data_IF_765370749195
#
_entry.id   IF_765370749195
#
_cell.length_a   1.000
_cell.length_b   1.000
_cell.length_c   1.000
_cell.angle_alpha   90.00
_cell.angle_beta   90.00
_cell.angle_gamma   90.00
#
_symmetry.space_group_name_H-M   'P 1'
#
loop_
_entity.id
_entity.type
_entity.pdbx_description
1 polymer ?
#
# COMPACT_ATOMS: atom_id res chain seq x y z
N UNK A 1 -21.24 14.24 4.63
CA UNK A 1 -20.50 15.40 3.71
C UNK A 1 -19.99 14.80 2.12
N UNK A 2 -20.19 15.32 0.87
CA UNK A 2 -19.64 14.72 -0.13
C UNK A 2 -18.19 15.10 0.35
N UNK A 3 -17.41 14.44 -0.75
CA UNK A 3 -16.24 14.53 -1.12
C UNK A 3 -16.33 15.89 -2.23
N UNK A 4 -15.09 16.40 -1.89
CA UNK A 4 -15.26 17.59 -2.56
C UNK A 4 -14.18 17.13 -3.91
N UNK A 5 -14.93 16.70 -5.26
CA UNK A 5 -13.53 16.70 -6.53
C UNK A 5 -13.55 17.79 -6.86
N UNK A 6 -12.53 18.17 -7.37
CA UNK A 6 -11.88 19.48 -8.32
C UNK A 6 -12.35 19.79 -9.58
N UNK A 7 -12.85 18.76 -10.12
CA UNK A 7 -13.59 18.25 -11.29
C UNK A 7 -14.32 16.98 -12.05
N UNK A 8 -14.54 16.82 -13.02
CA UNK A 8 -15.39 15.18 -13.24
C UNK A 8 -14.40 14.67 -13.63
N UNK A 9 -12.97 15.05 -14.30
CA UNK A 9 -12.00 14.27 -14.73
C UNK A 9 -11.38 13.46 -13.99
N UNK A 10 -11.29 14.08 -13.07
CA UNK A 10 -10.35 13.59 -11.81
C UNK A 10 -10.78 11.86 -11.52
N UNK A 11 -9.80 11.15 -11.65
CA UNK A 11 -10.22 9.46 -10.99
C UNK A 11 -10.10 9.07 -9.93
N UNK A 12 -11.14 8.09 -10.11
CA UNK A 12 -11.07 7.17 -8.55
C UNK A 12 -11.49 5.60 -8.75
N UNK A 13 -10.20 4.69 -8.03
CA UNK A 13 -10.82 3.35 -8.50
C UNK A 13 -10.42 3.01 -6.76
N UNK A 14 -11.20 2.00 -6.45
CA UNK A 14 -11.30 1.67 -5.21
C UNK A 14 -11.58 0.18 -5.22
N UNK A 15 -11.49 -0.85 -4.15
CA UNK A 15 -11.71 -2.27 -3.90
C UNK A 15 -11.95 -1.89 -2.21
N UNK A 16 -12.98 -2.54 -2.17
CA UNK A 16 -13.82 -2.68 -0.56
C UNK A 16 -13.59 -4.54 0.33
N UNK A 17 -13.14 -5.08 0.66
CA UNK A 17 -12.57 -6.17 1.24
C UNK A 17 -13.26 -6.72 2.73
N UNK A 18 -14.18 -7.86 2.81
CA UNK A 18 -14.02 -8.19 3.52
C UNK A 18 -12.99 -8.89 4.35
N UNK A 19 -12.18 -8.38 5.79
CA UNK A 19 -11.50 -8.45 6.24
C UNK A 19 -11.06 -10.15 6.53
N UNK A 20 -12.89 -10.61 6.94
CA UNK A 20 -13.04 -11.86 6.83
C UNK A 20 -12.22 -12.89 6.22
N UNK A 21 -12.90 -12.85 4.90
CA UNK A 21 -12.66 -14.01 4.07
C UNK A 21 -12.07 -13.69 3.04
N UNK A 22 -11.83 -12.18 2.39
CA UNK A 22 -11.31 -11.49 1.38
C UNK A 22 -12.54 -11.89 0.50
N UNK A 23 -13.95 -11.09 0.74
CA UNK A 23 -14.96 -11.37 -0.35
C UNK A 23 -14.61 -9.53 -0.86
N UNK A 24 -14.83 -9.59 -2.23
CA UNK A 24 -14.75 -8.12 -2.29
C UNK A 24 -16.48 -7.55 -2.20
N UNK A 25 -16.50 -6.43 -1.60
CA UNK A 25 -17.73 -6.63 -1.68
C UNK A 25 -18.56 -5.11 -2.14
N UNK A 26 -17.29 -4.26 -2.80
CA UNK A 26 -17.95 -3.18 -3.91
C UNK A 26 -16.65 -2.71 -4.43
N UNK A 27 -16.14 -3.13 -5.51
CA UNK A 27 -15.02 -2.14 -5.82
C UNK A 27 -15.90 -1.28 -7.53
N UNK A 28 -14.96 -0.32 -7.48
CA UNK A 28 -15.52 0.52 -8.76
C UNK A 28 -13.98 1.03 -9.26
N UNK A 29 -13.66 0.83 -10.88
CA UNK A 29 -12.65 1.74 -11.73
C UNK A 29 -12.53 2.75 -11.84
N UNK A 30 -13.27 3.69 -12.26
CA UNK A 30 -13.53 4.95 -12.75
C UNK A 30 -14.78 5.57 -12.46
N UNK A 31 -14.61 6.93 -12.03
CA UNK A 31 -15.55 8.26 -12.16
C UNK A 31 -16.07 8.77 -13.63
N UNK A 32 -17.50 9.03 -13.32
CA UNK A 32 -17.54 9.78 -14.60
C UNK A 32 -16.87 9.35 -16.16
N UNK A 33 -16.70 8.00 -16.07
CA UNK A 33 -16.09 7.62 -17.77
C UNK A 33 -17.55 7.13 -18.15
N UNK A 34 -17.99 7.53 -19.57
CA UNK A 34 -18.92 7.16 -20.23
C UNK A 34 -19.10 6.87 -21.56
N UNK A 35 -17.68 6.11 -21.44
CA UNK A 35 -17.73 4.98 -22.16
C UNK A 35 -18.38 3.70 -22.45
N UNK A 36 -19.79 3.53 -22.98
CA UNK A 36 -20.73 2.51 -23.03
C UNK A 36 -19.81 1.30 -23.70
N UNK A 37 -18.16 0.93 -23.16
CA UNK A 37 -17.61 -0.73 -23.21
C UNK A 37 -17.93 -1.18 -22.17
N UNK A 38 -18.64 -2.12 -22.53
CA UNK A 38 -18.98 -3.25 -21.78
C UNK A 38 -17.83 -4.23 -21.14
N UNK A 39 -16.70 -4.55 -19.96
CA UNK A 39 -16.07 -5.04 -19.30
C UNK A 39 -14.71 -4.46 -20.06
N UNK A 40 -14.72 -3.06 -20.10
CA UNK A 40 -13.23 -2.37 -20.78
C UNK A 40 -12.55 -2.90 -18.98
N UNK A 41 -11.23 -1.59 -19.38
CA UNK A 41 -10.77 -2.21 -18.28
C UNK A 41 -10.84 -1.00 -16.83
N UNK A 42 -10.60 -2.19 -16.11
CA UNK A 42 -11.28 -2.25 -14.55
C UNK A 42 -9.59 -1.66 -13.62
N UNK A 43 -9.78 -0.28 -13.83
CA UNK A 43 -8.52 0.72 -13.06
C UNK A 43 -8.05 -0.15 -11.90
N UNK A 44 -8.99 -0.67 -10.89
CA UNK A 44 -9.63 -0.94 -9.64
C UNK A 44 -8.18 -2.35 -9.31
N UNK A 45 -8.42 -2.74 -10.54
CA UNK A 45 -7.33 -4.44 -10.36
C UNK A 45 -5.46 -3.85 -11.52
N UNK A 46 -5.63 -3.12 -12.18
CA UNK A 46 -4.49 -2.21 -12.81
C UNK A 46 -3.78 -2.40 -11.65
N UNK A 47 -2.19 -2.50 -12.58
CA UNK A 47 -1.15 -2.82 -11.43
C UNK A 47 -0.21 -0.94 -11.92
N UNK A 48 -0.42 -0.69 -12.65
CA UNK A 48 0.22 0.59 -13.82
C UNK A 48 0.33 1.84 -13.11
N UNK A 49 -0.07 2.12 -11.59
CA UNK A 49 -0.17 3.43 -11.07
C UNK A 49 1.06 3.06 -9.63
N UNK A 50 1.33 3.89 -9.09
CA UNK A 50 2.78 3.74 -7.92
C UNK A 50 1.78 4.06 -7.23
N UNK A 51 1.54 3.28 -5.53
CA UNK A 51 0.99 3.15 -4.31
C UNK A 51 1.90 4.12 -3.70
N UNK A 52 2.71 4.27 -4.34
CA UNK A 52 4.20 5.25 -2.79
C UNK A 52 4.25 4.88 -1.55
N UNK A 53 3.94 5.66 -0.77
CA UNK A 53 4.40 5.49 0.75
C UNK A 53 2.97 4.51 1.06
N UNK A 54 2.05 4.09 0.65
CA UNK A 54 1.15 2.66 1.35
C UNK A 54 1.87 2.05 1.28
N UNK A 55 2.71 1.74 0.33
CA UNK A 55 3.84 0.18 0.19
C UNK A 55 4.94 -0.03 1.78
N UNK A 56 4.85 1.21 2.05
CA UNK A 56 6.02 1.24 3.52
C UNK A 56 5.51 0.68 4.68
N UNK A 57 4.15 0.17 4.98
CA UNK A 57 3.83 -0.05 6.02
C UNK A 57 3.82 -2.30 6.13
N UNK A 58 3.89 -2.42 4.41
CA UNK A 58 3.54 -4.10 3.98
C UNK A 58 5.21 -4.58 3.40
N UNK A 59 5.98 -3.47 2.89
CA UNK A 59 6.94 -3.83 2.38
C UNK A 59 8.31 -3.72 3.60
N UNK A 60 8.15 -2.81 4.36
CA UNK A 60 9.31 -2.17 5.15
C UNK A 60 9.51 -3.10 6.69
N UNK A 61 8.27 -2.19 7.76
CA UNK A 61 8.12 -1.86 8.86
C UNK A 61 6.91 -3.30 9.14
N UNK A 62 6.12 -3.67 8.58
CA UNK A 62 5.73 -5.27 8.84
C UNK A 62 6.17 -6.03 8.73
N UNK A 63 7.78 -6.21 7.72
CA UNK A 63 8.43 -7.23 8.21
C UNK A 63 9.97 -7.20 9.05
N UNK A 64 10.43 -5.82 8.95
CA UNK A 64 10.63 -5.26 9.77
C UNK A 64 10.05 -5.76 11.64
N UNK A 65 9.37 -5.48 11.74
CA UNK A 65 8.66 -6.27 13.02
C UNK A 65 8.79 -7.56 13.09
N UNK A 66 7.94 -8.54 12.19
CA UNK A 66 8.02 -9.92 11.60
C UNK A 66 9.04 -10.58 12.37
N UNK A 67 10.83 -10.01 11.93
CA UNK A 67 11.92 -10.64 11.82
C UNK A 67 12.65 -10.21 13.24
N UNK A 68 11.96 -9.08 13.82
CA UNK A 68 12.75 -8.88 14.78
C UNK A 68 13.49 -7.85 14.60
N UNK A 69 13.60 -7.07 13.77
CA UNK A 69 14.39 -5.57 13.36
C UNK A 69 14.47 -5.12 14.23
N UNK A 70 12.96 -4.61 14.50
CA UNK A 70 12.54 -3.76 15.86
C UNK A 70 11.09 -4.29 16.71
N UNK A 71 11.54 -4.45 17.99
CA UNK A 71 10.80 -5.10 19.17
C UNK A 71 9.83 -4.04 20.34
N UNK A 72 9.82 -2.76 19.57
CA UNK A 72 8.93 -2.56 19.92
C UNK A 72 8.47 -0.67 18.74
N UNK A 73 7.45 -0.41 18.90
CA UNK A 73 6.55 0.80 18.19
C UNK A 73 7.51 2.10 18.61
N UNK A 74 8.05 2.21 19.79
CA UNK A 74 8.52 3.26 20.36
C UNK A 74 10.46 3.53 20.31
N UNK A 75 10.56 2.21 19.22
CA UNK A 75 11.93 1.79 18.54
C UNK A 75 12.61 2.89 18.15
N UNK A 76 14.00 3.88 18.30
CA UNK A 76 14.18 5.17 17.78
C UNK A 76 14.72 4.67 16.40
N UNK A 77 14.38 5.44 15.29
CA UNK A 77 15.09 5.12 13.76
C UNK A 77 15.49 6.97 13.34
N UNK A 78 16.33 6.83 12.52
CA UNK A 78 17.05 7.89 11.67
C UNK A 78 16.25 8.64 10.60
N UNK A 79 15.63 10.16 10.71
CA UNK A 79 15.42 10.88 9.96
C UNK A 79 16.62 11.30 9.54
N UNK A 80 17.61 11.30 9.31
CA UNK A 80 18.63 12.17 9.16
C UNK A 80 19.10 11.90 6.95
N UNK A 81 19.86 12.60 6.30
CA UNK A 81 20.45 12.44 5.62
C UNK A 81 21.27 11.42 4.70
N UNK A 82 20.61 10.60 4.06
CA UNK A 82 20.68 9.16 3.81
C UNK A 82 20.77 8.76 2.25
N UNK A 83 21.49 7.78 1.67
CA UNK A 83 21.65 7.29 0.41
C UNK A 83 20.90 6.23 0.65
N UNK A 84 20.53 5.77 -1.09
CA UNK A 84 19.64 4.60 -1.55
C UNK A 84 21.38 3.57 -1.43
N UNK A 85 20.83 2.58 -0.71
CA UNK A 85 22.26 1.55 -0.47
C UNK A 85 22.81 1.34 -1.70
N UNK A 86 24.45 1.55 -1.21
CA UNK A 86 24.91 1.23 -2.54
C UNK A 86 25.05 1.88 -3.81
N UNK A 87 24.70 3.47 -3.41
CA UNK A 87 24.49 4.34 -4.18
C UNK A 87 24.64 5.88 -3.64
N UNK A 88 25.29 6.82 -4.51
CA UNK A 88 25.49 8.24 -4.16
C UNK A 88 24.14 9.16 -3.84
N UNK A 89 23.64 8.18 -4.16
CA UNK A 89 21.48 8.79 -4.62
C UNK A 89 20.90 9.26 -3.52
N UNK A 90 20.56 10.67 -3.44
CA UNK A 90 19.90 11.06 -1.64
C UNK A 90 18.52 10.07 -2.22
N UNK A 91 18.18 10.01 -0.36
CA UNK A 91 16.53 9.76 -0.50
C UNK A 91 15.61 10.99 0.46
N UNK A 92 15.14 11.65 -0.52
CA UNK A 92 14.36 12.92 -0.22
C UNK A 92 13.08 11.90 0.74
N UNK A 93 12.99 12.98 1.65
CA UNK A 93 11.49 13.18 2.23
C UNK A 93 10.91 14.08 1.60
N UNK A 94 9.70 13.94 1.55
CA UNK A 94 8.74 14.83 1.09
C UNK A 94 8.54 16.39 0.89
N UNK A 95 9.05 16.58 2.30
CA UNK A 95 9.78 17.91 2.89
C UNK A 95 11.24 18.41 2.41
N UNK A 96 11.72 17.74 2.18
CA UNK A 96 13.42 17.79 2.12
C UNK A 96 13.94 17.61 3.36
N UNK A 97 13.21 17.80 4.67
CA UNK A 97 13.75 17.75 6.10
C UNK A 97 13.95 16.36 6.52
N UNK A 98 14.66 16.64 8.23
CA UNK A 98 15.08 15.85 8.61
C UNK A 98 14.67 16.01 9.90
N UNK A 99 13.84 15.15 10.56
CA UNK A 99 13.32 15.22 12.42
C UNK A 99 14.57 14.34 12.95
N UNK A 100 15.78 14.00 12.71
CA UNK A 100 16.64 13.43 13.39
C UNK A 100 16.12 12.21 14.50
N UNK A 101 16.62 12.02 15.25
CA UNK A 101 15.94 10.89 15.65
C UNK A 101 14.66 10.76 16.44
N UNK A 102 14.02 10.10 15.69
CA UNK A 102 12.40 9.77 16.15
C UNK A 102 12.12 8.38 16.67
N UNK A 103 10.59 8.31 17.17
CA UNK A 103 10.25 6.55 17.42
C UNK A 103 9.29 6.65 15.77
N UNK A 104 9.69 4.87 15.45
CA UNK A 104 9.51 4.21 14.34
C UNK A 104 7.79 4.55 14.34
N UNK A 105 6.84 4.63 15.69
CA UNK A 105 5.18 5.49 15.22
C UNK A 105 5.75 6.44 14.75
N UNK A 106 6.01 7.58 14.71
CA UNK A 106 6.60 8.56 14.30
C UNK A 106 6.55 8.61 13.25
N UNK A 107 7.72 7.99 12.50
CA UNK A 107 8.48 7.64 11.13
C UNK A 107 7.23 7.68 10.44
N UNK A 108 6.32 6.58 10.67
CA UNK A 108 5.43 5.98 10.52
C UNK A 108 3.97 7.40 10.20
N UNK A 109 3.79 7.56 10.74
CA UNK A 109 2.77 8.31 11.31
C UNK A 109 2.98 9.62 10.10
N UNK A 110 4.58 10.44 10.02
CA UNK A 110 4.73 11.26 9.26
C UNK A 110 5.50 10.86 7.80
N UNK A 111 5.19 9.78 7.60
CA UNK A 111 5.61 9.01 6.07
C UNK A 111 7.05 9.35 6.17
N UNK A 112 8.18 9.41 6.21
CA UNK A 112 9.51 9.58 6.00
C UNK A 112 9.87 8.28 5.20
N UNK A 113 10.49 8.79 4.41
CA UNK A 113 10.67 8.22 3.65
C UNK A 113 12.65 7.34 3.99
N UNK A 114 13.76 8.32 4.02
CA UNK A 114 14.84 7.77 5.19
C UNK A 114 14.51 6.73 6.01
N UNK A 115 13.78 7.09 6.59
CA UNK A 115 13.60 5.66 7.90
C UNK A 115 12.79 4.52 6.96
N UNK A 116 11.96 4.55 6.21
CA UNK A 116 11.68 3.64 4.92
C UNK A 116 12.70 3.16 4.53
N UNK A 117 13.76 3.63 3.80
CA UNK A 117 14.57 3.06 3.46
C UNK A 117 15.34 2.39 4.27
N UNK A 118 16.04 3.09 4.94
CA UNK A 118 17.02 2.37 6.08
C UNK A 118 16.39 0.72 6.42
N UNK A 119 15.13 0.90 6.86
CA UNK A 119 14.47 -0.20 7.36
C UNK A 119 14.64 -1.22 6.73
N UNK A 120 13.76 -1.00 5.00
CA UNK A 120 14.23 -2.18 3.82
C UNK A 120 15.83 -2.85 3.47
N UNK A 121 16.78 -1.48 4.12
CA UNK A 121 17.98 -2.49 4.24
C UNK A 121 18.57 -3.49 5.49
N UNK A 122 17.76 -2.84 6.46
CA UNK A 122 17.53 -3.90 7.76
C UNK A 122 16.93 -5.05 7.16
N UNK A 123 16.11 -5.23 6.97
CA UNK A 123 14.75 -6.65 6.76
C UNK A 123 15.93 -7.02 5.54
N UNK A 124 16.35 -6.68 4.61
CA UNK A 124 16.98 -7.51 3.42
C UNK A 124 15.90 -7.35 2.20
N UNK A 125 16.14 -7.07 0.88
CA UNK A 125 15.38 -7.32 0.11
C UNK A 125 14.42 -8.65 -0.35
N UNK A 126 15.27 -9.86 -0.08
CA UNK A 126 15.12 -11.11 0.03
C UNK A 126 13.82 -11.41 1.00
N UNK A 127 13.85 -11.40 1.73
CA UNK A 127 12.85 -11.38 3.15
C UNK A 127 11.77 -10.65 2.52
N UNK A 128 12.22 -9.10 2.79
CA UNK A 128 10.98 -8.32 2.04
C UNK A 128 9.70 -8.73 0.78
N UNK A 129 10.68 -9.35 0.42
CA UNK A 129 10.00 -9.94 -1.42
C UNK A 129 8.83 -11.15 -0.75
N UNK A 130 9.47 -12.03 -0.22
CA UNK A 130 9.25 -13.07 0.68
C UNK A 130 7.82 -12.94 1.44
N UNK A 131 8.07 -11.71 2.30
CA UNK A 131 6.55 -11.06 2.99
C UNK A 131 5.77 -10.85 2.18
N UNK A 132 6.43 -9.91 1.26
CA UNK A 132 5.44 -9.60 0.07
C UNK A 132 4.30 -10.36 -0.46
N UNK A 133 4.92 -11.43 -0.95
CA UNK A 133 4.37 -12.77 -1.49
C UNK A 133 3.47 -13.33 -0.53
N UNK A 134 3.53 -13.27 0.70
CA UNK A 134 2.59 -13.57 1.46
C UNK A 134 1.44 -13.08 1.25
N UNK A 135 1.30 -11.51 1.29
CA UNK A 135 -0.03 -10.80 0.80
C UNK A 135 0.14 -10.11 -0.31
N UNK A 136 -0.11 -11.58 -1.13
CA UNK A 136 -0.14 -10.96 -2.72
C UNK A 136 0.26 -10.32 -3.63
N UNK A 137 1.14 -9.75 -3.17
CA UNK A 137 2.28 -8.60 -4.10
C UNK A 137 3.10 -9.13 -4.63
N UNK A 138 3.95 -9.00 -5.75
CA UNK A 138 4.92 -9.51 -5.95
C UNK A 138 5.90 -8.73 -6.87
N UNK A 139 6.77 -8.66 -7.58
CA UNK A 139 7.91 -7.83 -8.30
C UNK A 139 8.95 -9.03 -8.68
N UNK A 140 9.22 -8.91 -10.30
CA UNK A 140 10.48 -9.54 -10.79
C UNK A 140 11.62 -9.57 -9.82
N UNK A 141 11.86 -8.18 -9.68
CA UNK A 141 13.55 -8.11 -9.23
C UNK A 141 12.42 -6.88 -7.89
N UNK A 142 13.25 -6.56 -6.86
CA UNK A 142 12.60 -6.23 -5.69
C UNK A 142 14.09 -5.21 -5.23
N UNK A 143 13.82 -3.81 -5.57
CA UNK A 143 14.83 -2.65 -5.39
C UNK A 143 14.33 -1.94 -3.80
N UNK A 144 16.06 -1.25 -3.79
CA UNK A 144 15.28 0.01 -2.61
C UNK A 144 14.43 0.66 -2.29
N UNK A 145 14.21 1.27 -4.24
CA UNK A 145 13.09 2.14 -4.61
C UNK A 145 11.84 1.83 -4.04
N UNK A 146 11.54 0.31 -4.13
CA UNK A 146 10.28 -0.31 -3.49
C UNK A 146 9.92 -0.17 -2.14
N UNK A 147 10.70 0.53 -1.36
CA UNK A 147 10.34 0.62 -0.04
C UNK A 147 9.60 1.74 -0.16
N UNK A 148 9.53 2.49 -1.31
CA UNK A 148 8.16 4.22 -0.72
C UNK A 148 7.68 3.75 -1.90
N UNK A 149 7.40 2.94 -3.31
CA UNK A 149 7.17 3.11 -4.62
C UNK A 149 6.66 1.50 -4.76
N UNK A 150 5.27 1.67 -5.13
CA UNK A 150 4.98 -0.04 -6.04
C UNK A 150 5.51 0.09 -7.36
N UNK A 151 5.79 0.91 -8.55
CA UNK A 151 6.76 1.10 -9.22
C UNK A 151 7.48 0.17 -9.81
N UNK A 152 7.69 -0.44 -10.86
CA UNK A 152 8.18 -1.99 -11.45
C UNK A 152 8.52 -1.66 -13.11
N UNK A 153 9.21 -2.56 -13.53
CA UNK A 153 10.34 -2.55 -14.61
C UNK A 153 9.26 -3.48 -15.39
N UNK A 154 8.32 -4.78 -14.88
CA UNK A 154 7.41 -5.42 -16.04
C UNK A 154 6.21 -4.94 -15.58
N UNK A 155 5.19 -4.92 -16.67
CA UNK A 155 3.84 -4.51 -16.85
C UNK A 155 2.31 -5.45 -16.39
N UNK A 156 3.40 -6.76 -15.99
CA UNK A 156 2.29 -8.02 -15.57
C UNK A 156 1.46 -7.19 -14.46
N UNK A 157 -0.06 -7.55 -14.55
CA UNK A 157 -1.15 -7.59 -13.44
C UNK A 157 -0.41 -8.20 -12.36
N UNK A 158 0.63 -9.51 -11.90
CA UNK A 158 0.62 -9.81 -11.34
C UNK A 158 1.67 -9.03 -10.41
N UNK A 159 2.15 -8.14 -10.97
CA UNK A 159 3.78 -7.36 -10.07
C UNK A 159 3.16 -5.93 -9.79
N UNK A 160 3.80 -5.36 -8.79
CA UNK A 160 3.22 -4.04 -8.01
C UNK A 160 1.93 -4.32 -7.14
N UNK A 161 1.36 -3.04 -7.46
CA UNK A 161 -0.12 -2.89 -6.62
C UNK A 161 -1.26 -2.10 -7.04
N UNK A 162 -2.66 -2.46 -7.32
CA UNK A 162 -3.55 -2.22 -7.43
C UNK A 162 -4.99 -2.13 -6.26
N UNK A 163 -5.49 -1.11 -6.40
CA UNK A 163 -6.93 -0.98 -4.76
C UNK A 163 -7.03 -2.48 -4.86
N UNK A 164 -7.35 -3.54 -5.30
CA UNK A 164 -7.75 -4.96 -5.27
C UNK A 164 -6.41 -5.91 -4.30
N UNK A 165 -5.26 -5.50 -4.87
CA UNK A 165 -4.04 -6.64 -3.86
C UNK A 165 -4.09 -5.30 -2.84
N UNK A 166 -4.09 -4.13 -2.61
CA UNK A 166 -3.58 -3.37 -1.59
C UNK A 166 -4.88 -3.57 -0.38
N UNK A 167 -6.15 -3.38 -0.83
CA UNK A 167 -7.19 -3.89 -0.21
C UNK A 167 -6.83 -5.66 0.67
N UNK A 168 -6.43 -6.03 -0.30
CA UNK A 168 -6.44 -7.66 0.40
C UNK A 168 -4.87 -7.98 1.26
N UNK A 169 -4.15 -7.07 1.26
CA UNK A 169 -2.64 -6.69 1.87
C UNK A 169 -3.19 -6.23 3.13
N UNK A 170 -3.68 -5.14 3.01
CA UNK A 170 -4.03 -4.20 4.50
C UNK A 170 -5.03 -4.93 5.69
N UNK A 171 -6.14 -6.08 4.80
CA UNK A 171 -7.03 -6.82 4.69
C UNK A 171 -6.35 -8.15 6.23
N UNK A 172 -5.28 -8.30 5.54
CA UNK A 172 -4.58 -8.87 7.07
C UNK A 172 -4.17 -8.07 8.39
N UNK A 173 -4.14 -7.09 8.45
CA UNK A 173 -3.38 -6.30 9.42
C UNK A 173 -4.86 -6.34 10.20
N UNK A 174 -6.27 -6.03 9.65
CA UNK A 174 -6.95 -5.88 10.69
C UNK A 174 -8.08 -7.31 10.72
N UNK A 175 -7.18 -8.52 10.37
CA UNK A 175 -7.68 -10.09 10.84
C UNK A 175 -6.63 -10.23 12.10
N UNK A 176 -5.83 -9.47 12.50
CA UNK A 176 -4.52 -10.19 13.21
C UNK A 176 -3.44 -11.30 12.30
N UNK A 177 -3.35 -10.90 11.09
CA UNK A 177 -2.21 -11.41 9.91
C UNK A 177 -2.42 -12.48 9.08
N UNK A 178 -3.68 -12.69 8.89
CA UNK A 178 -4.02 -13.28 8.07
C UNK A 178 -4.20 -12.90 6.31
N UNK A 179 -3.88 -13.15 5.56
CA UNK A 179 -4.13 -13.21 4.33
C UNK A 179 -5.32 -14.01 3.36
N UNK A 180 -6.39 -13.34 2.46
CA UNK A 180 -6.87 -13.93 1.86
C UNK A 180 -7.23 -13.62 0.46
N UNK A 181 -7.08 -14.45 0.05
CA UNK A 181 -7.12 -13.86 -1.88
C UNK A 181 -8.42 -13.06 -2.35
N UNK A 182 -8.65 -12.28 -2.91
CA UNK A 182 -9.50 -11.48 -3.33
C UNK A 182 -10.39 -12.12 -3.87
N UNK A 183 -11.75 -12.42 -3.70
CA UNK A 183 -12.94 -13.41 -3.96
C UNK A 183 -14.09 -12.52 -4.59
N UNK A 184 -14.19 -12.55 -5.54
CA UNK A 184 -15.62 -11.90 -6.30
C UNK A 184 -16.68 -12.95 -6.15
N UNK A 185 -16.58 -14.25 -6.70
CA UNK A 185 -17.73 -15.46 -6.62
C UNK A 185 -17.64 -16.39 -5.75
N UNK A 186 -18.60 -16.97 -5.05
CA UNK A 186 -18.30 -17.77 -3.57
C UNK A 186 -19.44 -19.17 -4.46
N UNK A 187 -19.86 -19.14 -5.46
CA UNK A 187 -20.70 -20.33 -5.48
C UNK A 187 -21.09 -20.21 -7.29
N UNK A 188 -21.10 -21.04 -8.10
CA UNK A 188 -21.07 -21.54 -9.30
C UNK A 188 -22.46 -22.69 -9.30
N UNK A 189 -23.28 -22.34 -10.04
CA UNK A 189 -24.51 -23.07 -10.60
C UNK A 189 -24.54 -23.43 -12.22
N UNK A 190 -24.23 -24.82 -12.66
CA UNK A 190 -24.27 -25.18 -13.66
C UNK A 190 -25.07 -25.59 -14.47
N UNK A 191 -25.49 -25.39 -15.70
CA UNK A 191 -27.19 -25.99 -16.36
C UNK A 191 -27.78 -27.48 -16.12
N UNK A 192 -26.28 -27.98 -15.43
CA UNK A 192 -26.78 -29.55 -15.49
C UNK A 192 -27.41 -29.65 -13.85
N UNK A 193 -27.70 -28.62 -13.23
CA UNK A 193 -27.62 -28.45 -11.66
C UNK A 193 -26.74 -28.92 -10.93
N UNK A 194 -25.88 -29.33 -11.19
CA UNK A 194 -24.23 -29.33 -10.33
C UNK A 194 -24.17 -27.82 -10.00
N UNK A 195 -23.30 -28.25 -8.95
CA UNK A 195 -23.17 -26.89 -8.06
C UNK A 195 -21.50 -27.19 -7.41
N UNK A 196 -20.60 -26.01 -7.45
CA UNK A 196 -19.54 -26.20 -6.68
C UNK A 196 -19.61 -24.69 -6.03
N UNK A 197 -18.81 -24.90 -4.71
CA UNK A 197 -18.57 -23.13 -3.92
C UNK A 197 -17.48 -23.66 -3.73
N UNK A 198 -16.51 -21.99 -3.70
CA UNK A 198 -15.53 -21.50 -3.94
C UNK A 198 -15.03 -21.37 -2.49
N UNK A 199 -14.05 -22.03 -1.40
CA UNK A 199 -13.69 -21.85 -0.13
C UNK A 199 -12.53 -20.74 -0.68
N UNK A 200 -12.56 -19.85 0.02
CA UNK A 200 -11.19 -18.68 0.55
C UNK A 200 -10.28 -19.35 1.46
N UNK A 201 -9.13 -19.94 1.31
CA UNK A 201 -8.27 -20.06 2.81
C UNK A 201 -7.34 -19.50 3.21
N UNK A 202 -7.66 -18.59 4.04
CA UNK A 202 -6.27 -17.88 4.22
C UNK A 202 -5.53 -18.09 4.65
N UNK A 203 -4.39 -17.41 4.59
CA UNK A 203 -2.90 -18.38 4.77
C UNK A 203 -2.43 -17.21 5.96
N UNK A 204 -1.22 -17.63 7.30
CA UNK A 204 -0.87 -16.68 8.31
C UNK A 204 0.37 -16.05 7.24
N UNK A 205 0.27 -14.55 6.75
CA UNK A 205 1.35 -13.36 6.12
C UNK A 205 2.20 -13.10 6.97
N UNK A 206 1.82 -12.77 8.67
CA UNK A 206 2.53 -12.36 9.63
C UNK A 206 2.23 -12.88 11.25
N UNK A 207 2.58 -12.44 12.57
CA UNK A 207 2.66 -12.69 13.16
C UNK A 207 1.34 -11.36 13.61
N UNK A 208 0.12 -12.13 14.88
CA UNK A 208 -1.16 -11.25 15.37
C UNK A 208 -0.15 -10.06 15.97
N UNK A 209 0.88 -10.22 16.55
CA UNK A 209 1.46 -9.49 17.17
C UNK A 209 2.39 -8.48 16.38
N UNK A 210 2.67 -8.71 15.22
CA UNK A 210 3.05 -7.93 14.05
C UNK A 210 1.87 -6.77 13.45
N UNK A 211 0.63 -7.97 13.63
CA UNK A 211 -0.50 -6.90 13.36
C UNK A 211 -0.96 -5.99 13.84
N UNK A 212 -0.83 -6.35 14.86
CA UNK A 212 -1.29 -5.35 16.15
C UNK A 212 -0.21 -3.72 16.10
N UNK A 213 1.02 -4.41 16.57
CA UNK A 213 2.12 -3.17 16.36
C UNK A 213 1.75 -2.03 15.38
N UNK A 214 1.81 -2.79 13.90
CA UNK A 214 1.02 -2.05 12.71
C UNK A 214 -0.07 -1.22 12.65
N UNK A 215 -1.06 -1.78 13.65
CA UNK A 215 -2.13 -1.53 13.53
C UNK A 215 -2.18 0.12 14.53
N UNK A 216 -1.71 -0.57 15.60
CA UNK A 216 -1.51 0.60 16.75
C UNK A 216 -0.88 1.84 15.99
N UNK A 217 0.35 1.88 14.99
CA UNK A 217 0.87 2.57 14.66
C UNK A 217 0.15 3.28 13.58
N UNK A 218 -0.16 2.36 13.06
CA UNK A 218 -0.84 2.87 11.51
C UNK A 218 -2.99 4.21 12.52
N UNK A 219 -2.85 3.88 13.33
CA UNK A 219 -3.77 4.38 14.04
C UNK A 219 -3.81 5.96 13.91
N UNK A 220 -1.94 6.26 14.95
CA UNK A 220 -1.85 7.75 14.58
C UNK A 220 -1.77 8.52 13.80
N UNK A 221 -1.62 7.56 12.20
CA UNK A 221 -1.38 8.35 11.46
C UNK A 221 -2.87 8.91 10.50
N UNK A 222 -3.99 8.69 11.31
CA UNK A 222 -5.25 9.62 10.91
C UNK A 222 -5.14 10.09 12.26
N UNK A 223 -4.98 10.10 13.55
CA UNK A 223 -5.41 10.81 14.39
C UNK A 223 -4.79 12.39 14.46
N UNK A 224 -3.10 11.87 14.27
CA UNK A 224 -2.26 13.27 14.21
C UNK A 224 -1.15 12.96 12.88
N UNK A 225 -1.10 12.28 11.85
CA UNK A 225 -0.41 12.01 10.82
C UNK A 225 -1.18 12.79 9.82
N UNK A 226 -0.17 12.12 8.14
CA UNK A 226 -0.60 12.59 6.98
C UNK A 226 -2.08 12.20 6.98
N UNK A 227 -2.80 10.96 7.37
CA UNK A 227 -4.11 10.65 7.08
C UNK A 227 -5.13 11.02 8.08
N UNK A 228 -5.05 12.38 8.29
CA UNK A 228 -6.19 13.24 9.53
C UNK A 228 -7.25 13.44 8.60
N UNK A 229 -7.43 13.56 7.32
CA UNK A 229 -8.48 13.80 6.58
C UNK A 229 -9.85 12.68 6.60
N UNK A 230 -9.03 11.45 6.94
CA UNK A 230 -10.11 10.13 6.91
C UNK A 230 -10.37 9.80 8.26
N UNK A 231 -9.73 10.65 9.19
CA UNK A 231 -10.01 10.58 10.87
C UNK A 231 -11.54 10.78 11.07
N UNK A 232 -11.83 9.58 12.13
CA UNK A 232 -13.78 9.43 12.69
C UNK A 232 -13.38 9.10 13.99
N UNK A 233 -14.00 10.21 14.77
CA UNK A 233 -13.23 9.79 16.35
C UNK A 233 -14.15 8.66 17.08
N UNK A 234 -15.44 8.16 16.30
CA UNK A 234 -15.81 7.05 17.18
C UNK A 234 -15.47 5.99 16.28
N UNK A 235 -15.11 5.61 15.16
CA UNK A 235 -14.59 4.50 14.69
C UNK A 235 -13.30 4.37 14.80
N UNK A 236 -12.63 2.74 15.23
CA UNK A 236 -11.49 2.77 15.57
C UNK A 236 -11.11 1.89 14.01
N UNK A 237 -10.07 2.46 13.62
CA UNK A 237 -9.93 2.43 12.38
C UNK A 237 -8.29 3.00 12.18
N UNK A 238 -7.62 2.08 11.23
CA UNK A 238 -6.10 2.59 10.80
C UNK A 238 -5.99 2.44 9.55
N UNK A 239 -5.35 3.70 9.21
CA UNK A 239 -4.99 3.66 7.77
C UNK A 239 -3.72 4.55 7.24
N UNK A 240 -3.39 4.36 6.13
CA UNK A 240 -1.71 5.09 5.47
C UNK A 240 -2.04 5.47 4.04
N UNK A 241 -1.12 6.96 4.29
CA UNK A 241 -1.83 7.61 2.78
C UNK A 241 -0.35 7.20 2.01
N UNK A 242 -1.00 7.69 0.51
CA UNK A 242 0.43 6.95 -0.30
C UNK A 242 0.91 8.42 -1.32
N UNK A 243 1.61 9.10 -1.87
CA UNK A 243 1.97 9.83 -2.90
C UNK A 243 2.73 9.83 -3.61
N UNK A 244 2.76 9.53 -5.16
CA UNK A 244 3.64 9.24 -6.04
C UNK A 244 4.33 10.83 -6.48
N UNK A 245 5.69 10.64 -6.81
CA UNK A 245 5.85 11.93 -7.79
C UNK A 245 6.31 12.12 -9.26
N UNK A 246 6.52 13.10 -9.57
CA UNK A 246 6.57 13.10 -10.76
C UNK A 246 8.48 12.93 -10.84
N UNK A 247 8.80 12.53 -12.41
CA UNK A 247 10.71 12.59 -12.77
C UNK A 247 11.02 14.20 -12.89
N UNK A 248 12.05 14.61 -13.07
CA UNK A 248 12.37 15.48 -13.67
C UNK A 248 12.19 16.04 -15.27
N UNK A 249 11.81 14.99 -15.99
CA UNK A 249 11.65 14.96 -16.99
C UNK A 249 10.26 15.25 -17.48
N UNK A 250 9.00 14.27 -16.57
CA UNK A 250 7.82 14.82 -16.48
C UNK A 250 7.09 16.00 -16.20
N UNK A 251 8.23 16.43 -15.05
CA UNK A 251 8.26 18.14 -14.82
C UNK A 251 7.97 19.12 -16.00
N UNK A 252 8.86 18.53 -16.69
CA UNK A 252 9.34 19.70 -17.62
C UNK A 252 8.58 19.33 -19.15
N UNK A 253 7.48 18.59 -19.36
CA UNK A 253 7.10 18.32 -20.10
C UNK A 253 5.33 18.83 -19.68
N UNK A 254 5.34 18.95 -18.15
CA UNK A 254 3.83 19.36 -17.85
C UNK A 254 4.42 20.88 -17.73
N UNK A 255 5.44 21.75 -17.26
CA UNK A 255 5.52 23.02 -17.45
C UNK A 255 5.02 23.83 -18.76
N UNK A 256 5.75 22.72 -19.78
CA UNK A 256 5.38 23.41 -21.43
C UNK A 256 4.46 23.16 -21.85
N UNK A 257 3.58 21.79 -21.59
CA UNK A 257 2.54 22.02 -22.14
C UNK A 257 1.34 22.88 -21.16
N UNK A 258 1.46 23.50 -19.79
CA UNK A 258 0.84 24.42 -19.23
C UNK A 258 0.58 25.68 -19.81
N UNK A 259 1.66 26.19 -20.81
CA UNK A 259 2.33 27.37 -20.89
C UNK A 259 1.24 27.59 -22.72
N UNK A 260 0.29 27.06 -23.20
CA UNK A 260 -0.35 27.04 -24.30
C UNK A 260 -1.63 26.83 -24.26
#
# INVERSE_FOLDING_TARGET
>A
EYVAYPDDELQVASTIVDVSNGKVIAQLGARHQSSNVSFGINQAVETNRDWGSTMKPITDYAPALEYGVYDSTATIVHDEPYNYPGTDTPVYNWDRGYFGNITLQYALQQSRNVPAVETLNKVGLNRAKTFLNGLGIDYPSLHYSNAISSNTTESDKKYGASSEKMAAAYAAFANGGTYYKPMYIHKVVFSDGSEKELSNVGTRAMKETTAYMMTDMMKTVLTYGTGRNAYLAWLPQAGKTGTSNYTDEEIENHIKTSQF
#
